data_IF_978304008229
#
_entry.id   IF_978304008229
#
_cell.length_a   1.000
_cell.length_b   1.000
_cell.length_c   1.000
_cell.angle_alpha   90.00
_cell.angle_beta   90.00
_cell.angle_gamma   90.00
#
_symmetry.space_group_name_H-M   'P 1'
#
loop_
_entity.id
_entity.type
_entity.pdbx_description
1 polymer ?
#
# COMPACT_ATOMS: atom_id res chain seq x y z
N UNK A 1 -11.26 -10.36 21.93
CA UNK A 1 -11.89 -9.61 21.72
C UNK A 1 -11.27 -8.96 20.25
N UNK A 2 -12.33 -9.04 19.12
CA UNK A 2 -11.20 -8.69 17.75
C UNK A 2 -11.07 -7.48 17.66
N UNK A 3 -9.93 -7.08 17.17
CA UNK A 3 -9.78 -5.98 16.75
C UNK A 3 -10.94 -5.12 15.54
N UNK A 4 -11.57 -6.23 14.70
CA UNK A 4 -12.24 -5.73 13.96
C UNK A 4 -13.51 -5.19 14.39
N UNK A 5 -14.22 -5.99 16.23
CA UNK A 5 -15.02 -5.18 16.95
C UNK A 5 -15.31 -4.04 17.39
N UNK A 6 -13.54 -3.34 17.67
CA UNK A 6 -13.73 -2.22 17.82
C UNK A 6 -13.48 -1.17 16.95
N UNK A 7 -12.74 -1.26 15.80
CA UNK A 7 -13.28 -0.77 14.17
C UNK A 7 -14.46 -0.24 13.86
N UNK A 8 -15.35 -1.19 13.89
CA UNK A 8 -16.70 -1.35 12.69
C UNK A 8 -17.61 -0.77 13.66
N UNK A 9 -17.58 -0.53 15.32
CA UNK A 9 -18.83 -0.14 15.71
C UNK A 9 -17.94 1.30 16.49
N UNK A 10 -17.23 1.69 15.92
CA UNK A 10 -16.97 3.38 16.21
C UNK A 10 -17.37 4.44 15.05
N UNK A 11 -18.02 3.77 14.42
CA UNK A 11 -19.46 4.64 13.54
C UNK A 11 -19.17 5.70 13.10
N UNK A 12 -19.23 6.36 11.44
CA UNK A 12 -20.03 7.10 10.76
C UNK A 12 -19.53 8.52 10.95
N UNK A 13 -17.75 8.47 10.69
CA UNK A 13 -17.17 10.12 10.76
C UNK A 13 -16.37 9.52 9.83
N UNK A 14 -16.07 11.36 8.64
CA UNK A 14 -15.06 11.49 8.18
C UNK A 14 -13.91 10.72 8.31
N UNK A 15 -13.29 10.33 9.52
CA UNK A 15 -12.31 9.58 9.26
C UNK A 15 -12.32 8.29 8.91
N UNK A 16 -13.57 7.75 8.95
CA UNK A 16 -13.78 6.32 8.40
C UNK A 16 -13.62 5.93 6.91
N UNK A 17 -14.05 7.22 6.52
CA UNK A 17 -14.32 8.05 4.79
C UNK A 17 -12.55 7.83 4.34
N UNK A 18 -11.98 8.49 4.98
CA UNK A 18 -10.50 8.84 4.95
C UNK A 18 -9.47 7.44 5.28
N UNK A 19 -9.67 6.87 6.26
CA UNK A 19 -9.19 5.29 6.29
C UNK A 19 -9.15 4.17 5.21
N UNK A 20 -10.68 4.37 4.89
CA UNK A 20 -11.45 3.15 3.74
C UNK A 20 -10.88 3.81 2.22
N UNK A 21 -10.65 5.22 1.84
CA UNK A 21 -9.85 5.37 0.77
C UNK A 21 -8.43 5.00 0.46
N UNK A 22 -7.82 5.61 1.62
CA UNK A 22 -6.32 5.29 1.95
C UNK A 22 -5.86 3.84 1.76
N UNK A 23 -6.86 3.00 2.51
CA UNK A 23 -6.81 1.51 2.55
C UNK A 23 -7.39 0.89 1.08
N UNK A 24 -8.08 1.21 0.23
CA UNK A 24 -8.25 0.97 -0.95
C UNK A 24 -7.12 1.19 -1.73
N UNK A 25 -6.53 2.84 -1.65
CA UNK A 25 -5.30 3.18 -2.44
C UNK A 25 -4.19 2.22 -2.49
N UNK A 26 -3.94 2.18 -0.91
CA UNK A 26 -2.60 1.20 -0.69
C UNK A 26 -2.69 -0.15 -0.98
N UNK A 27 -4.10 -0.61 -0.61
CA UNK A 27 -3.64 -2.02 -1.16
C UNK A 27 -3.68 -2.12 -2.69
N UNK A 28 -4.73 -1.68 -3.38
CA UNK A 28 -4.18 -1.65 -5.06
C UNK A 28 -3.23 -1.19 -5.57
N UNK A 29 -2.31 -0.03 -5.00
CA UNK A 29 -1.14 -0.18 -5.40
C UNK A 29 -0.02 -1.21 -5.42
N UNK A 30 -0.22 -1.85 -3.84
CA UNK A 30 0.56 -2.63 -3.63
C UNK A 30 0.39 -4.26 -4.36
N UNK A 31 -0.75 -4.00 -4.76
CA UNK A 31 -1.69 -5.65 -5.89
C UNK A 31 -0.66 -5.20 -7.39
N UNK A 32 -1.33 -4.27 -7.35
CA UNK A 32 -0.54 -4.15 -8.84
C UNK A 32 0.81 -4.24 -8.68
N UNK A 33 2.12 -3.74 -7.68
CA UNK A 33 3.24 -3.88 -7.95
C UNK A 33 3.98 -5.57 -7.45
N UNK A 34 3.11 -5.84 -6.89
CA UNK A 34 3.39 -7.07 -7.12
C UNK A 34 2.74 -7.91 -8.23
N UNK A 35 1.57 -8.04 -8.82
CA UNK A 35 1.46 -8.29 -9.83
C UNK A 35 2.26 -7.84 -10.79
N UNK A 36 2.77 -7.19 -10.83
CA UNK A 36 3.99 -6.83 -12.22
C UNK A 36 5.26 -7.45 -11.68
N UNK A 37 5.79 -7.72 -10.05
CA UNK A 37 6.79 -8.48 -10.30
C UNK A 37 6.56 -9.85 -10.57
N UNK A 38 5.59 -10.48 -10.44
CA UNK A 38 5.03 -11.64 -10.26
C UNK A 38 4.72 -11.92 -12.03
N UNK A 39 4.44 -10.99 -12.88
CA UNK A 39 4.01 -10.94 -14.56
C UNK A 39 6.01 -11.11 -15.15
N UNK A 40 6.68 -10.18 -14.82
CA UNK A 40 8.30 -10.03 -14.80
C UNK A 40 9.00 -11.23 -14.86
N UNK A 41 8.59 -12.06 -13.78
CA UNK A 41 9.11 -13.67 -13.51
C UNK A 41 8.58 -14.69 -13.83
N UNK A 42 7.44 -14.37 -14.90
CA UNK A 42 6.80 -15.77 -15.15
C UNK A 42 7.53 -16.03 -16.89
N UNK A 43 8.57 -17.47 -16.63
CA UNK A 43 8.57 -17.90 -17.56
C UNK A 43 7.86 -18.75 -18.50
N UNK A 44 6.72 -18.76 -18.20
CA UNK A 44 5.11 -19.06 -19.16
C UNK A 44 5.11 -18.00 -20.24
N UNK A 45 5.31 -16.94 -19.74
CA UNK A 45 4.75 -16.00 -20.43
C UNK A 45 5.78 -14.24 -20.34
N UNK A 46 6.70 -14.83 -21.11
CA UNK A 46 8.18 -13.87 -21.28
C UNK A 46 7.82 -12.97 -21.78
N UNK A 47 7.88 -11.93 -21.10
CA UNK A 47 7.73 -10.47 -21.93
C UNK A 47 9.20 -9.71 -23.06
N UNK A 48 8.67 -9.56 -24.04
CA UNK A 48 9.81 -8.62 -24.22
C UNK A 48 10.77 -7.73 -23.43
N UNK A 49 12.10 -7.45 -24.34
CA UNK A 49 13.63 -6.53 -23.25
C UNK A 49 12.67 -5.32 -22.96
N UNK A 50 11.87 -4.70 -23.68
CA UNK A 50 11.48 -3.76 -23.40
C UNK A 50 10.16 -3.37 -22.75
N UNK A 51 9.41 -4.53 -22.59
CA UNK A 51 8.45 -4.36 -21.29
C UNK A 51 8.97 -5.02 -20.17
N UNK A 52 10.19 -5.34 -20.15
CA UNK A 52 10.66 -5.98 -19.21
C UNK A 52 11.41 -4.98 -18.33
N UNK A 53 11.90 -4.09 -19.04
CA UNK A 53 12.52 -2.96 -18.91
C UNK A 53 11.17 -1.85 -18.55
N UNK A 54 10.25 -1.74 -19.13
CA UNK A 54 9.50 -0.31 -18.14
C UNK A 54 9.10 -1.19 -16.39
N UNK A 55 8.50 -2.48 -16.34
CA UNK A 55 8.19 -3.28 -15.63
C UNK A 55 9.75 -3.20 -14.14
N UNK A 56 10.76 -3.45 -14.56
CA UNK A 56 11.91 -2.77 -13.52
C UNK A 56 11.85 -1.55 -12.81
N UNK A 57 11.77 -0.56 -13.94
CA UNK A 57 11.61 0.72 -13.86
C UNK A 57 10.52 1.16 -12.80
N UNK A 58 9.09 0.54 -12.86
CA UNK A 58 8.33 1.04 -12.31
C UNK A 58 8.19 0.10 -10.99
N UNK A 59 8.93 -1.09 -10.90
CA UNK A 59 9.33 -1.74 -9.54
C UNK A 59 10.58 -0.94 -8.69
N UNK A 60 11.58 -0.57 -9.83
CA UNK A 60 12.57 0.24 -8.91
C UNK A 60 12.41 1.25 -8.52
N UNK A 61 11.28 2.38 -8.54
CA UNK A 61 10.62 3.77 -8.09
C UNK A 61 10.65 3.72 -7.18
N UNK A 62 11.42 4.77 -6.29
CA UNK A 62 11.71 4.73 -4.61
C UNK A 62 10.07 4.22 -4.17
N UNK A 63 8.95 5.09 -4.43
CA UNK A 63 7.93 5.12 -4.05
C UNK A 63 7.33 3.82 -3.61
N UNK A 64 7.37 2.77 -4.89
CA UNK A 64 6.78 1.52 -5.13
C UNK A 64 7.65 0.58 -4.30
N UNK A 65 9.02 0.86 -3.81
CA UNK A 65 10.09 -0.02 -3.48
C UNK A 65 9.53 0.08 -1.79
N UNK A 66 9.19 1.09 -1.24
CA UNK A 66 8.87 1.53 -0.10
C UNK A 66 7.18 1.15 0.42
N UNK A 67 6.55 1.13 -0.64
CA UNK A 67 4.87 0.11 -0.75
C UNK A 67 5.57 -1.27 -0.39
N UNK A 68 6.22 -1.76 -1.03
CA UNK A 68 6.76 -3.08 -1.44
C UNK A 68 7.64 -4.15 -0.29
N UNK A 69 8.16 -2.96 0.00
CA UNK A 69 9.41 -3.57 1.35
C UNK A 69 8.29 -4.93 2.10
N UNK A 70 9.39 -5.68 2.15
CA UNK A 70 9.18 -7.01 3.39
C UNK A 70 8.43 -6.30 4.42
N UNK A 71 8.75 -5.73 5.02
CA UNK A 71 8.55 -5.28 6.64
C UNK A 71 7.29 -4.78 6.27
N UNK A 72 6.56 -4.25 5.50
CA UNK A 72 5.43 -3.66 4.99
C UNK A 72 4.10 -4.66 5.39
N UNK A 73 4.71 -5.80 4.79
CA UNK A 73 3.94 -7.15 4.26
C UNK A 73 2.72 -7.09 5.51
N UNK A 74 3.16 -6.59 7.08
CA UNK A 74 2.41 -6.64 8.12
C UNK A 74 1.35 -5.35 8.13
N UNK A 75 1.52 -4.19 7.60
CA UNK A 75 1.16 -3.41 7.47
C UNK A 75 -0.36 -3.64 6.49
N UNK A 76 0.08 -4.72 5.30
CA UNK A 76 -1.06 -4.58 4.52
C UNK A 76 -1.61 -6.07 4.92
N UNK A 77 -1.16 -6.66 5.91
CA UNK A 77 -2.08 -7.58 6.81
C UNK A 77 -2.85 -7.08 7.61
N UNK A 78 -2.37 -6.23 8.57
CA UNK A 78 -3.55 -5.11 9.60
C UNK A 78 -5.17 -4.17 8.88
N UNK A 79 -4.19 -3.89 6.77
CA UNK A 79 -4.79 -3.31 6.69
C UNK A 79 -6.40 -3.93 5.90
N UNK A 80 -5.97 -6.01 5.52
CA UNK A 80 -6.73 -6.57 5.07
C UNK A 80 -7.67 -7.10 6.19
N UNK A 81 -6.27 -8.01 7.00
CA UNK A 81 -7.50 -8.93 8.09
C UNK A 81 -7.51 -8.39 9.33
N UNK A 82 -6.77 -7.02 9.99
CA UNK A 82 -6.93 -6.28 11.06
C UNK A 82 -6.71 -7.12 12.16
N UNK A 83 -5.43 -7.65 11.52
CA UNK A 83 -4.03 -8.39 12.28
C UNK A 83 -3.13 -7.31 12.42
N UNK A 84 -2.90 -6.76 13.89
CA UNK A 84 -2.11 -6.41 14.26
C UNK A 84 -0.68 -6.87 14.14
N UNK A 85 0.70 -6.11 13.72
CA UNK A 85 2.18 -6.24 13.89
C UNK A 85 2.28 -7.61 15.06
N UNK A 86 2.59 -8.58 15.26
CA UNK A 86 2.88 -9.28 16.56
C UNK A 86 3.46 -8.33 17.73
N UNK A 87 4.40 -7.25 17.20
CA UNK A 87 4.77 -6.44 18.52
C UNK A 87 4.40 -5.22 18.36
N UNK A 88 2.79 -4.81 17.63
CA UNK A 88 2.65 -3.73 17.98
C UNK A 88 2.31 -3.34 19.13
N UNK A 89 2.80 -1.99 19.66
CA UNK A 89 2.19 -1.13 20.64
C UNK A 89 0.94 -1.22 20.48
N UNK A 90 -0.15 -1.94 21.27
CA UNK A 90 -1.39 -1.55 21.57
C UNK A 90 -1.75 -0.28 22.08
N UNK A 91 -0.86 0.30 23.18
CA UNK A 91 -1.49 1.49 23.99
C UNK A 91 -1.02 2.82 23.36
N UNK A 92 -0.49 2.95 21.80
CA UNK A 92 -0.61 3.40 21.05
C UNK A 92 -1.45 3.74 20.02
N UNK A 93 -2.66 2.48 19.90
CA UNK A 93 -3.91 2.40 19.02
C UNK A 93 -4.70 3.86 19.73
N UNK A 94 -5.10 4.56 18.80
CA UNK A 94 -6.14 5.81 18.93
C UNK A 94 -7.02 5.60 17.72
N UNK A 95 -8.06 5.45 18.18
CA UNK A 95 -9.52 5.38 17.14
C UNK A 95 -9.51 6.82 16.45
N UNK A 96 -9.48 8.06 16.96
CA UNK A 96 -9.85 9.42 16.43
C UNK A 96 -8.49 9.30 15.57
N UNK A 97 -7.28 8.84 15.36
CA UNK A 97 -6.17 9.14 14.42
C UNK A 97 -6.33 8.59 13.14
N UNK A 98 -6.02 8.62 12.17
CA UNK A 98 -6.28 8.45 11.06
C UNK A 98 -5.21 7.13 10.50
N UNK A 99 -5.88 5.80 10.60
CA UNK A 99 -4.80 4.70 10.85
C UNK A 99 -4.92 4.03 11.38
N UNK A 100 -5.96 4.44 12.78
CA UNK A 100 -6.02 4.33 14.14
C UNK A 100 -4.07 4.65 15.11
N UNK A 101 -3.63 5.84 14.04
CA UNK A 101 -1.85 6.16 14.67
C UNK A 101 -1.36 4.54 14.48
N UNK A 102 -1.41 3.86 13.92
CA UNK A 102 -0.11 2.77 13.39
C UNK A 102 0.46 2.98 12.34
N UNK A 103 0.61 4.54 11.70
CA UNK A 103 1.32 4.47 10.65
C UNK A 103 2.88 4.76 11.08
N UNK A 104 2.85 5.68 12.22
CA UNK A 104 4.49 5.19 12.49
C UNK A 104 5.25 4.19 13.19
N UNK A 105 4.77 2.99 13.72
CA UNK A 105 4.93 1.95 14.09
C UNK A 105 5.26 0.89 12.88
N UNK A 106 4.37 0.60 11.49
CA UNK A 106 4.97 0.41 10.47
C UNK A 106 6.58 0.57 9.48
N UNK A 107 5.78 2.50 9.20
CA UNK A 107 6.74 3.32 9.13
C UNK A 107 7.20 4.25 9.61
N UNK A 108 8.35 4.33 10.49
CA UNK A 108 9.13 5.09 11.51
C UNK A 108 9.38 6.82 11.26
N UNK A 109 9.64 6.63 9.99
CA UNK A 109 9.44 7.85 8.77
C UNK A 109 8.51 8.41 8.43
N UNK A 110 7.65 8.18 8.38
CA UNK A 110 6.28 8.37 8.13
C UNK A 110 5.62 9.08 8.83
N UNK A 111 4.93 10.08 8.99
CA UNK A 111 3.35 10.32 9.72
C UNK A 111 2.03 9.91 8.51
N UNK A 112 0.95 9.67 8.90
CA UNK A 112 -0.22 9.80 7.91
C UNK A 112 0.16 10.11 6.81
N UNK A 113 -0.03 11.67 6.79
CA UNK A 113 0.03 12.51 5.77
C UNK A 113 1.39 12.35 4.71
N UNK A 114 2.43 11.82 5.39
CA UNK A 114 3.32 11.40 4.14
C UNK A 114 3.34 10.30 3.44
N UNK A 115 2.68 9.61 4.34
CA UNK A 115 2.47 7.86 4.02
C UNK A 115 1.81 8.22 2.98
N UNK A 116 0.05 8.90 2.82
CA UNK A 116 -0.59 9.43 1.84
C UNK A 116 0.17 9.73 0.88
N UNK A 117 0.62 11.02 0.82
CA UNK A 117 1.70 11.12 -0.29
C UNK A 117 2.21 10.39 -1.19
N UNK A 118 2.94 9.43 -0.31
CA UNK A 118 3.76 8.92 -1.00
C UNK A 118 2.86 7.52 -1.35
N UNK A 119 2.02 6.95 -1.39
CA UNK A 119 0.92 6.45 -1.83
C UNK A 119 0.17 7.00 -2.92
N UNK A 120 0.39 8.29 -3.16
CA UNK A 120 -0.53 9.10 -4.08
C UNK A 120 1.01 9.41 -5.14
N UNK A 121 1.81 9.59 -4.72
CA UNK A 121 3.47 9.31 -6.06
C UNK A 121 3.03 8.41 -6.32
N UNK A 122 3.23 7.05 -5.62
CA UNK A 122 3.19 5.85 -5.84
C UNK A 122 2.43 5.21 -7.11
N UNK A 123 0.88 5.67 -6.64
CA UNK A 123 -0.07 5.60 -8.33
C UNK A 123 0.31 5.88 -9.43
N UNK A 124 0.43 8.08 -9.14
CA UNK A 124 0.93 8.53 -9.99
C UNK A 124 1.95 7.88 -11.38
N UNK A 125 3.11 7.26 -10.87
CA UNK A 125 4.25 7.07 -11.39
C UNK A 125 3.87 5.51 -11.82
N UNK A 126 3.21 4.50 -11.66
CA UNK A 126 2.38 3.45 -11.54
C UNK A 126 1.85 3.85 -12.98
N UNK A 127 0.62 4.64 -12.72
CA UNK A 127 -0.13 4.74 -13.68
C UNK A 127 -0.05 5.14 -15.06
N UNK A 128 0.95 6.09 -14.84
CA UNK A 128 2.13 7.08 -16.56
C UNK A 128 2.64 5.63 -16.68
N UNK A 129 3.59 5.24 -16.03
CA UNK A 129 4.60 4.12 -16.68
C UNK A 129 3.71 2.89 -17.39
N UNK A 130 2.13 2.36 -16.86
CA UNK A 130 1.05 1.63 -17.30
C UNK A 130 0.77 1.77 -18.49
N UNK A 131 0.53 3.57 -18.78
CA UNK A 131 -0.28 3.80 -19.96
C UNK A 131 0.61 4.06 -20.94
N UNK A 132 1.73 4.64 -20.46
CA UNK A 132 2.65 5.07 -21.63
C UNK A 132 2.99 3.76 -22.01
N UNK A 133 3.43 2.57 -21.22
CA UNK A 133 3.65 1.00 -21.93
C UNK A 133 2.51 0.23 -23.00
N UNK A 134 0.97 0.69 -22.29
CA UNK A 134 -0.22 0.83 -22.93
C UNK A 134 -0.36 1.35 -24.42
N UNK A 135 0.76 2.15 -24.70
CA UNK A 135 0.45 3.22 -26.23
C UNK A 135 -0.59 3.84 -25.87
N UNK A 136 -1.26 4.74 -24.49
CA UNK A 136 -2.00 5.43 -24.04
C UNK A 136 -1.01 6.86 -24.49
N UNK A 137 -2.09 7.85 -24.54
CA UNK A 137 -1.83 9.14 -24.45
C UNK A 137 -2.27 9.62 -23.46
#
# INVERSE_FOLDING_TARGET
>A
MNFIDKVITAGADVLDLEYTVFKIRFITVYAVLQSLALLKDDAHYPLSSASTAVIENILAAPAGRIVTDRSVRHFRNTLMHYNLLPSADTARVDLRQPVFGLVPQYFPAYDFEGLSGLVDTCIQETASALNEWAGGV
#
